data_IF_940456879819
#
_entry.id   IF_940456879819
#
_cell.length_a   1.000
_cell.length_b   1.000
_cell.length_c   1.000
_cell.angle_alpha   90.00
_cell.angle_beta   90.00
_cell.angle_gamma   90.00
#
_symmetry.space_group_name_H-M   'P 1'
#
loop_
_entity.id
_entity.type
_entity.pdbx_description
1 polymer ?
#
# COMPACT_ATOMS: atom_id res chain seq x y z
N UNK A 1 -0.72 -24.09 -8.89
CA UNK A 1 -1.18 -23.34 -7.59
C UNK A 1 -0.38 -22.06 -7.70
N UNK A 2 -1.51 -21.56 -7.09
CA UNK A 2 -1.03 -19.54 -7.11
C UNK A 2 -0.94 -19.08 -5.72
N UNK A 3 0.00 -18.67 -5.44
CA UNK A 3 0.76 -17.98 -4.43
C UNK A 3 0.79 -16.43 -4.29
N UNK A 4 0.11 -16.18 -2.86
CA UNK A 4 0.21 -14.65 -2.87
C UNK A 4 1.16 -14.08 -1.27
N UNK A 5 2.10 -12.87 -1.69
CA UNK A 5 2.95 -12.74 -0.74
C UNK A 5 1.97 -11.80 -0.27
N UNK A 6 1.28 -12.32 0.77
CA UNK A 6 0.71 -11.01 1.60
C UNK A 6 0.60 -10.04 2.44
N UNK A 7 2.32 -9.09 2.24
CA UNK A 7 2.38 -8.03 3.02
C UNK A 7 3.78 -7.60 2.27
N UNK A 8 3.35 -6.75 1.14
CA UNK A 8 4.41 -6.21 0.26
C UNK A 8 3.57 -4.55 0.53
N UNK A 9 5.19 -3.36 0.38
CA UNK A 9 5.39 -2.35 0.54
C UNK A 9 5.85 -1.77 -0.80
N UNK A 10 4.77 -0.47 -1.01
CA UNK A 10 5.65 0.14 -2.09
C UNK A 10 5.95 1.79 -1.75
N UNK A 11 6.83 2.06 -2.80
CA UNK A 11 7.24 4.01 -2.44
C UNK A 11 7.80 4.89 -3.21
N UNK A 12 7.28 6.16 -3.23
CA UNK A 12 8.04 6.86 -3.75
C UNK A 12 9.04 7.64 -2.90
N UNK A 13 10.30 7.53 -2.74
CA UNK A 13 10.90 7.61 -1.87
C UNK A 13 10.97 9.78 -1.40
N UNK A 14 10.47 10.39 -0.43
CA UNK A 14 10.82 10.95 0.17
C UNK A 14 11.46 11.61 1.32
N UNK A 15 12.60 12.27 1.37
CA UNK A 15 13.25 11.85 2.70
C UNK A 15 12.90 12.80 3.54
N UNK A 16 12.09 13.27 3.77
CA UNK A 16 10.89 13.90 5.05
C UNK A 16 10.06 13.00 5.56
N UNK A 17 9.13 12.75 4.74
CA UNK A 17 8.15 11.47 5.36
C UNK A 17 9.02 10.17 5.23
N UNK A 18 10.12 9.77 4.86
CA UNK A 18 10.48 8.35 5.23
C UNK A 18 11.60 8.68 5.98
N UNK A 19 11.76 9.87 6.98
CA UNK A 19 12.98 9.93 7.62
C UNK A 19 13.33 8.94 8.56
N UNK A 20 12.41 7.71 9.07
CA UNK A 20 12.36 6.52 9.90
C UNK A 20 13.35 5.40 9.12
N UNK A 21 13.33 5.66 7.30
CA UNK A 21 14.34 4.76 6.63
C UNK A 21 15.92 5.02 7.26
N UNK A 22 16.40 6.38 7.83
CA UNK A 22 17.75 7.05 7.93
C UNK A 22 18.88 6.11 7.82
N UNK A 23 18.86 4.82 9.15
CA UNK A 23 19.59 3.57 9.25
C UNK A 23 19.37 2.78 8.02
N UNK A 24 18.85 3.22 6.91
CA UNK A 24 18.77 1.84 5.82
C UNK A 24 18.96 2.22 4.29
N UNK A 25 20.20 2.57 4.28
CA UNK A 25 20.77 3.61 2.66
C UNK A 25 19.82 2.30 1.83
N UNK A 26 19.49 1.51 1.21
CA UNK A 26 19.04 0.54 0.53
C UNK A 26 18.06 0.43 0.29
N UNK A 27 16.88 1.47 1.39
CA UNK A 27 15.01 1.74 1.25
C UNK A 27 15.36 2.75 0.41
N UNK A 28 16.06 4.10 0.30
CA UNK A 28 16.17 5.17 -0.09
C UNK A 28 16.36 5.42 -1.32
N UNK A 29 15.34 4.86 -2.05
CA UNK A 29 14.97 4.66 -3.68
C UNK A 29 13.50 4.62 -3.42
N UNK A 30 13.09 4.69 -5.02
CA UNK A 30 11.62 4.22 -5.42
C UNK A 30 11.20 2.90 -5.28
N UNK A 31 10.52 2.14 -4.69
CA UNK A 31 10.38 0.42 -4.94
C UNK A 31 8.91 0.77 -5.40
N UNK A 32 8.70 0.50 -6.85
CA UNK A 32 7.58 0.65 -7.42
C UNK A 32 7.19 -0.89 -7.43
N UNK A 33 5.58 -0.98 -8.54
CA UNK A 33 5.44 -2.89 -8.27
C UNK A 33 6.47 -3.64 -9.92
N UNK A 34 7.10 -2.06 -10.63
CA UNK A 34 8.23 -2.66 -11.82
C UNK A 34 9.03 -3.62 -10.75
N UNK A 35 9.76 -3.46 -9.65
CA UNK A 35 10.54 -3.75 -9.20
C UNK A 35 10.17 -5.37 -8.81
N UNK A 36 8.71 -5.63 -8.67
CA UNK A 36 8.56 -6.74 -8.30
C UNK A 36 7.95 -7.92 -9.39
N UNK A 37 7.68 -6.83 -10.38
CA UNK A 37 6.64 -8.05 -11.52
C UNK A 37 7.53 -8.94 -11.99
N UNK A 38 9.06 -9.14 -12.27
CA UNK A 38 9.87 -10.15 -12.77
C UNK A 38 10.15 -10.98 -11.75
N UNK A 39 9.91 -10.86 -10.39
CA UNK A 39 10.06 -11.71 -9.40
C UNK A 39 8.92 -12.51 -9.21
N UNK A 40 7.54 -12.05 -9.49
CA UNK A 40 5.73 -12.57 -9.33
C UNK A 40 6.07 -13.39 -10.74
N UNK A 41 6.39 -14.33 -11.00
CA UNK A 41 5.87 -14.73 -12.18
C UNK A 41 4.70 -15.78 -12.37
N UNK A 42 4.38 -16.31 -11.33
CA UNK A 42 3.15 -16.90 -10.86
C UNK A 42 2.62 -16.59 -9.65
N UNK A 43 1.51 -15.28 -9.28
CA UNK A 43 0.76 -15.51 -8.39
C UNK A 43 0.20 -13.84 -8.37
N UNK A 44 0.10 -13.31 -7.02
CA UNK A 44 0.38 -12.02 -7.08
C UNK A 44 0.36 -11.47 -5.52
N UNK A 45 0.07 -10.33 -4.80
CA UNK A 45 0.65 -9.52 -3.61
C UNK A 45 -0.34 -9.03 -2.81
N UNK A 46 -0.53 -8.51 -2.24
CA UNK A 46 -1.22 -7.87 -1.13
C UNK A 46 -0.54 -6.07 -0.91
N UNK A 47 -0.55 -5.29 -1.23
CA UNK A 47 0.14 -4.18 -0.84
C UNK A 47 0.17 -3.38 0.48
N UNK A 48 0.40 -3.55 0.98
CA UNK A 48 0.46 -2.30 2.22
C UNK A 48 0.72 -1.40 2.81
N UNK A 49 0.15 -0.54 3.09
CA UNK A 49 0.38 1.07 3.47
C UNK A 49 1.72 1.14 3.96
N UNK A 50 2.34 2.14 3.16
CA UNK A 50 3.43 2.76 3.81
C UNK A 50 4.13 3.93 5.08
N UNK A 51 3.03 4.46 4.89
CA UNK A 51 3.20 6.30 5.49
C UNK A 51 1.47 5.34 5.59
N UNK A 52 1.03 6.93 7.07
CA UNK A 52 -0.16 7.30 7.74
C UNK A 52 -0.80 8.20 7.22
N UNK A 53 -1.33 8.28 5.89
CA UNK A 53 -1.80 9.05 5.22
C UNK A 53 -3.02 8.93 4.25
N UNK A 54 -4.09 9.56 3.86
CA UNK A 54 -5.41 8.88 2.67
C UNK A 54 -4.66 8.78 1.19
N UNK A 55 -3.59 9.84 1.08
CA UNK A 55 -2.65 9.74 -0.27
C UNK A 55 -1.92 8.72 -0.29
N UNK A 56 -1.29 7.54 0.72
CA UNK A 56 -0.76 6.54 0.63
C UNK A 56 -2.02 5.27 0.06
N UNK A 57 -3.14 4.97 0.64
CA UNK A 57 -4.56 4.27 0.18
C UNK A 57 -4.96 4.86 -0.95
N UNK A 58 -4.86 6.06 -1.88
CA UNK A 58 -4.63 6.21 -3.18
C UNK A 58 -3.75 5.93 -3.97
N UNK A 59 -2.36 6.23 -3.31
CA UNK A 59 -1.15 5.49 -4.32
C UNK A 59 -1.60 3.98 -4.78
N UNK A 60 -1.66 3.60 -3.34
CA UNK A 60 -1.75 1.77 -3.88
C UNK A 60 -3.03 1.49 -4.41
N UNK A 61 -4.34 2.40 -4.05
CA UNK A 61 -5.28 2.11 -5.45
C UNK A 61 -4.77 1.77 -6.80
N UNK A 62 -3.98 3.75 -6.99
CA UNK A 62 -3.74 3.80 -8.69
C UNK A 62 -2.89 2.73 -8.83
N UNK A 63 -1.92 1.87 -7.65
CA UNK A 63 -0.89 1.12 -8.24
C UNK A 63 -1.90 -0.64 -8.81
N UNK A 64 -2.79 -0.72 -7.91
CA UNK A 64 -3.53 -1.88 -8.21
C UNK A 64 -4.18 -2.12 -9.30
N UNK A 65 -5.12 -0.53 -10.02
CA UNK A 65 -5.45 -0.67 -11.01
C UNK A 65 -4.62 -0.76 -12.51
N UNK A 66 -2.91 -0.42 -12.06
CA UNK A 66 -2.32 -0.73 -12.87
C UNK A 66 -2.06 -2.15 -13.54
N UNK A 67 -1.07 -2.43 -11.85
CA UNK A 67 -0.42 -3.92 -11.65
C UNK A 67 -1.77 -5.06 -11.47
N UNK A 68 -2.21 -5.96 -12.15
CA UNK A 68 -2.96 -6.96 -11.83
C UNK A 68 -2.61 -7.74 -11.04
N UNK A 69 -1.38 -8.29 -11.04
CA UNK A 69 -0.81 -8.89 -9.31
C UNK A 69 -0.73 -8.40 -8.11
N UNK A 70 -1.42 -7.39 -8.20
CA UNK A 70 -1.61 -6.67 -7.11
C UNK A 70 -3.34 -7.40 -6.47
N UNK A 71 -3.57 -8.15 -5.73
CA UNK A 71 -4.69 -8.93 -5.60
C UNK A 71 -5.59 -8.30 -4.49
N UNK A 72 -4.82 -7.34 -3.41
CA UNK A 72 -5.56 -6.43 -3.03
C UNK A 72 -4.58 -5.74 -2.06
N UNK A 73 -5.35 -4.47 -1.44
CA UNK A 73 -4.55 -3.70 -0.57
C UNK A 73 -4.91 -3.33 0.84
N UNK A 74 -4.06 -3.35 1.59
CA UNK A 74 -4.48 -2.61 3.33
C UNK A 74 -4.47 -1.32 2.97
N UNK A 75 -4.93 -0.29 3.32
CA UNK A 75 -4.81 0.77 3.13
C UNK A 75 -4.47 1.95 4.64
N UNK A 76 -4.52 3.02 4.49
CA UNK A 76 -4.60 3.57 5.61
C UNK A 76 -5.85 4.86 5.83
N UNK A 77 -6.73 4.98 6.97
CA UNK A 77 -6.97 5.96 6.86
C UNK A 77 -7.54 6.34 8.85
N UNK A 78 -7.67 7.64 9.42
CA UNK A 78 -7.58 7.97 10.50
C UNK A 78 -9.28 7.43 11.21
N UNK A 79 -8.67 6.21 11.65
CA UNK A 79 -9.45 5.50 12.48
C UNK A 79 -10.09 6.12 13.90
N UNK A 80 -9.22 7.25 14.48
CA UNK A 80 -9.94 7.91 15.54
C UNK A 80 -10.66 9.35 14.31
N UNK A 81 -10.70 9.58 13.91
CA UNK A 81 -11.60 10.54 12.93
C UNK A 81 -12.80 10.88 13.91
N UNK A 82 -13.93 11.91 13.87
CA UNK A 82 -14.82 11.55 14.75
C UNK A 82 -15.81 11.57 12.87
N UNK A 83 -15.39 11.41 11.90
CA UNK A 83 -15.93 11.17 10.30
C UNK A 83 -15.58 9.91 10.31
N UNK A 84 -14.90 8.84 10.81
CA UNK A 84 -14.29 7.64 10.06
C UNK A 84 -15.68 6.88 9.41
N UNK A 85 -16.62 6.34 9.74
CA UNK A 85 -18.13 6.09 8.76
C UNK A 85 -18.28 6.35 7.58
N UNK A 86 -17.77 8.03 7.73
CA UNK A 86 -18.01 8.37 6.58
C UNK A 86 -16.85 8.45 5.28
N UNK A 87 -15.38 8.18 6.25
CA UNK A 87 -14.62 7.91 5.52
C UNK A 87 -14.74 6.31 4.66
N UNK A 88 -15.18 5.15 5.76
CA UNK A 88 -15.14 3.88 5.25
C UNK A 88 -16.24 3.74 4.37
N UNK A 89 -17.03 4.78 4.00
CA UNK A 89 -18.44 4.63 2.98
C UNK A 89 -17.46 5.23 1.75
N UNK A 90 -16.73 5.98 1.70
CA UNK A 90 -16.19 6.34 0.73
C UNK A 90 -15.92 5.38 0.01
N UNK A 91 -14.54 4.66 0.46
CA UNK A 91 -13.75 3.44 0.04
C UNK A 91 -14.60 1.94 -0.19
N UNK A 92 -15.96 2.23 0.46
CA UNK A 92 -16.62 0.71 0.52
C UNK A 92 -16.81 0.04 -1.00
N UNK A 93 -16.94 0.81 -2.24
CA UNK A 93 -16.75 0.96 -3.40
C UNK A 93 -15.60 -0.11 -3.94
N UNK A 94 -14.49 0.27 -3.44
CA UNK A 94 -13.11 0.01 -3.72
C UNK A 94 -12.94 -1.51 -3.35
N UNK A 95 -13.26 -2.71 -4.02
CA UNK A 95 -13.67 -3.70 -3.55
C UNK A 95 -11.92 -4.44 -3.21
N UNK A 96 -11.23 -3.80 -4.09
CA UNK A 96 -9.71 -4.32 -4.03
C UNK A 96 -9.13 -3.64 -2.75
N UNK A 97 -9.61 -2.98 -1.71
CA UNK A 97 -9.28 -2.99 -0.53
C UNK A 97 -9.59 -4.20 0.57
N UNK A 98 -9.27 -4.88 1.15
CA UNK A 98 -9.07 -5.86 2.35
C UNK A 98 -9.06 -5.91 3.65
N UNK A 99 -8.70 -4.40 4.11
CA UNK A 99 -8.63 -4.02 5.18
C UNK A 99 -7.55 -2.58 5.30
N UNK A 100 -7.66 -2.29 6.46
CA UNK A 100 -6.65 -0.60 7.11
C UNK A 100 -6.14 -1.46 8.12
N UNK A 101 -4.16 -0.40 8.55
CA UNK A 101 -3.63 -0.51 9.38
C UNK A 101 -3.63 0.44 10.06
N UNK A 102 -3.31 0.99 10.90
CA UNK A 102 -2.62 1.79 11.88
C UNK A 102 -1.48 1.43 12.30
N UNK A 103 -0.67 2.73 12.69
CA UNK A 103 0.67 2.08 13.44
C UNK A 103 0.30 3.18 14.89
N UNK A 104 0.90 2.39 15.89
CA UNK A 104 1.28 2.88 17.20
C UNK A 104 2.31 2.83 17.31
#
# INVERSE_FOLDING_TARGET
>A
MTIIDSHVHFWKYNAMRDAWMNPMPVLKKDYLPYELQDIITKGGCVAIQADQSEEETIFLLQLAGTFSFIKGIVGWVDLRADNIEERLAYYSGQKIIKGWRHIV
#
